data_IF_635388612420
#
_entry.id   IF_635388612420
#
_cell.length_a   1.000
_cell.length_b   1.000
_cell.length_c   1.000
_cell.angle_alpha   90.00
_cell.angle_beta   90.00
_cell.angle_gamma   90.00
#
_symmetry.space_group_name_H-M   'P 1'
#
loop_
_entity.id
_entity.type
_entity.pdbx_description
1 polymer ?
#
# COMPACT_ATOMS: atom_id res chain seq x y z
N UNK A 1 3.36 20.93 -23.21
CA UNK A 1 3.62 20.16 -22.61
C UNK A 1 3.07 18.81 -22.84
N UNK A 2 4.15 17.86 -23.37
CA UNK A 2 3.47 16.50 -23.51
C UNK A 2 2.84 15.72 -22.67
N UNK A 3 1.72 15.33 -23.47
CA UNK A 3 0.65 14.30 -22.50
C UNK A 3 0.85 12.68 -22.00
N UNK A 4 1.09 12.75 -21.24
CA UNK A 4 1.58 10.79 -20.64
C UNK A 4 0.29 10.41 -20.49
N UNK A 5 -0.10 9.43 -21.33
CA UNK A 5 -1.35 8.71 -21.69
C UNK A 5 -0.86 7.03 -21.09
N UNK A 6 -1.73 6.07 -20.03
CA UNK A 6 -1.42 4.79 -20.06
C UNK A 6 0.04 4.95 -19.22
N UNK A 7 1.00 5.50 -18.99
CA UNK A 7 2.40 5.52 -18.27
C UNK A 7 3.71 4.08 -19.19
N UNK A 8 3.98 4.34 -18.16
CA UNK A 8 5.24 3.12 -18.65
C UNK A 8 5.36 2.72 -17.20
N UNK A 9 5.93 1.21 -17.36
CA UNK A 9 6.60 0.48 -16.14
C UNK A 9 7.51 1.11 -15.73
N UNK A 10 7.72 0.73 -14.18
CA UNK A 10 9.32 1.84 -13.55
C UNK A 10 9.40 0.80 -12.67
N UNK A 11 11.28 0.82 -12.57
CA UNK A 11 11.77 0.07 -11.78
C UNK A 11 11.74 0.56 -9.90
N UNK A 12 11.95 0.12 -9.25
CA UNK A 12 11.59 0.41 -7.88
C UNK A 12 13.02 0.70 -7.19
N UNK A 13 14.20 0.53 -8.10
CA UNK A 13 15.34 0.78 -8.16
C UNK A 13 15.11 2.93 -8.84
N UNK A 14 14.38 3.14 -9.58
CA UNK A 14 13.65 4.25 -9.52
C UNK A 14 13.35 5.21 -9.08
N UNK A 15 12.71 4.51 -8.44
CA UNK A 15 11.62 5.11 -7.25
C UNK A 15 11.55 4.68 -6.01
N UNK A 16 12.82 4.32 -5.44
CA UNK A 16 12.86 3.62 -3.91
C UNK A 16 12.52 3.96 -2.78
N UNK A 17 11.57 5.42 -2.72
CA UNK A 17 10.83 6.12 -1.92
C UNK A 17 9.21 5.47 -2.17
N UNK A 18 8.92 4.58 -3.14
CA UNK A 18 7.58 3.90 -3.35
C UNK A 18 7.17 3.14 -1.88
N UNK A 19 5.98 4.00 -1.10
CA UNK A 19 5.66 2.37 -0.39
C UNK A 19 4.41 2.12 -0.62
N UNK A 20 3.95 1.10 0.21
CA UNK A 20 2.57 0.17 -0.04
C UNK A 20 2.19 0.11 0.73
N UNK A 21 0.79 0.62 1.43
CA UNK A 21 0.22 0.50 2.34
C UNK A 21 -1.18 -0.61 2.50
N UNK A 22 -1.09 -1.36 2.72
CA UNK A 22 -2.30 -2.65 3.01
C UNK A 22 -2.99 -2.45 4.52
N UNK A 23 -4.34 -2.55 4.25
CA UNK A 23 -5.09 -2.26 5.38
C UNK A 23 -6.07 -3.85 5.87
N UNK A 24 -6.29 -4.81 6.27
CA UNK A 24 -7.02 -5.51 6.66
C UNK A 24 -7.83 -5.74 7.89
N UNK A 25 -9.15 -5.27 8.08
CA UNK A 25 -9.77 -5.87 9.42
C UNK A 25 -11.01 -6.52 9.39
N UNK A 26 -10.93 -7.43 9.95
CA UNK A 26 -11.84 -8.78 10.01
C UNK A 26 -12.90 -8.44 10.84
N UNK A 27 -12.59 -7.36 11.71
CA UNK A 27 -13.98 -6.86 12.68
C UNK A 27 -13.50 -7.75 14.33
N UNK A 28 -13.04 -8.65 14.25
CA UNK A 28 -12.71 -9.30 15.54
C UNK A 28 -13.94 -10.60 15.01
N UNK A 29 -14.07 -11.11 13.85
CA UNK A 29 -15.42 -11.96 13.51
C UNK A 29 -14.64 -13.25 12.21
N UNK A 30 -13.66 -13.82 12.99
CA UNK A 30 -12.39 -14.83 11.78
C UNK A 30 -13.91 -15.79 11.26
N UNK A 31 -13.70 -15.71 10.05
CA UNK A 31 -14.63 -16.67 8.86
C UNK A 31 -15.79 -16.15 8.92
N UNK A 32 -16.72 -14.79 9.45
CA UNK A 32 -17.43 -14.30 8.83
C UNK A 32 -16.69 -13.26 7.83
N UNK A 33 -16.63 -12.96 6.43
CA UNK A 33 -15.69 -12.00 5.78
C UNK A 33 -16.67 -11.06 5.35
N UNK A 34 -18.25 -11.01 5.77
CA UNK A 34 -19.27 -10.23 4.99
C UNK A 34 -19.22 -8.85 5.64
N UNK A 35 -18.45 -8.26 6.71
CA UNK A 35 -18.17 -7.10 7.17
C UNK A 35 -16.73 -6.97 7.15
N UNK A 36 -15.91 -7.82 6.80
CA UNK A 36 -14.37 -7.08 6.47
C UNK A 36 -14.16 -5.82 5.87
N UNK A 37 -13.16 -5.40 6.36
CA UNK A 37 -12.47 -3.64 5.28
C UNK A 37 -11.15 -3.99 4.97
N UNK A 38 -10.99 -3.82 3.71
CA UNK A 38 -9.78 -3.90 3.47
C UNK A 38 -9.61 -3.37 2.62
N UNK A 39 -8.28 -2.32 2.17
CA UNK A 39 -7.79 -1.28 1.06
C UNK A 39 -6.73 -1.45 0.70
N UNK A 40 -6.15 -0.69 -0.42
CA UNK A 40 -4.26 -0.42 -0.66
C UNK A 40 -4.35 0.88 -0.89
N UNK A 41 -3.33 1.46 -0.57
CA UNK A 41 -2.47 2.95 -1.01
C UNK A 41 -1.65 2.92 -0.77
N UNK A 42 -0.81 4.33 -1.85
CA UNK A 42 0.35 4.10 -1.93
C UNK A 42 0.52 5.37 -1.01
N UNK A 43 2.05 5.55 -1.16
CA UNK A 43 2.90 6.27 0.41
C UNK A 43 4.34 6.49 -0.26
N UNK A 44 5.22 7.47 0.21
CA UNK A 44 6.34 7.87 0.39
C UNK A 44 7.36 7.57 1.28
N UNK A 45 8.62 7.22 1.61
CA UNK A 45 9.10 7.36 2.71
C UNK A 45 9.71 8.49 2.67
N UNK A 46 9.72 9.07 3.87
CA UNK A 46 10.29 10.15 4.15
C UNK A 46 11.28 10.02 5.30
N UNK A 47 11.68 9.45 5.82
CA UNK A 47 12.25 9.00 7.14
C UNK A 47 12.32 7.39 7.21
N UNK A 48 13.61 6.95 7.92
CA UNK A 48 13.42 5.67 8.24
C UNK A 48 12.34 4.46 9.05
N UNK A 49 11.48 5.48 9.36
CA UNK A 49 10.42 5.03 9.96
C UNK A 49 9.13 5.73 10.11
N UNK A 50 9.27 6.55 8.70
CA UNK A 50 7.87 7.38 8.78
C UNK A 50 7.61 7.27 7.10
N UNK A 51 6.27 6.93 7.03
CA UNK A 51 5.83 7.53 5.46
C UNK A 51 5.00 8.26 5.11
N UNK A 52 4.97 9.54 4.14
CA UNK A 52 3.67 10.03 4.19
C UNK A 52 3.13 9.34 3.28
N UNK A 53 1.54 9.85 3.42
CA UNK A 53 0.23 9.32 2.64
C UNK A 53 -0.57 10.45 2.49
N UNK A 54 -2.20 10.08 2.10
CA UNK A 54 -3.03 11.06 2.22
C UNK A 54 -3.80 10.45 3.45
N UNK A 55 -4.57 11.78 3.77
CA UNK A 55 -5.43 11.79 4.90
C UNK A 55 -6.41 10.66 4.92
N UNK A 56 -7.22 10.61 3.71
CA UNK A 56 -8.56 9.65 3.11
C UNK A 56 -8.06 8.13 3.68
N UNK A 57 -6.84 7.88 3.43
CA UNK A 57 -5.82 6.41 3.64
C UNK A 57 -5.63 5.89 5.04
N UNK A 58 -5.78 7.41 5.92
CA UNK A 58 -5.60 6.60 7.38
C UNK A 58 -6.42 7.38 8.28
N UNK A 59 -7.14 8.30 8.58
CA UNK A 59 -8.10 8.48 9.13
C UNK A 59 -9.53 7.62 9.27
N UNK A 60 -9.30 7.13 10.41
CA UNK A 60 -11.01 6.51 10.97
C UNK A 60 -10.84 4.90 10.80
N UNK A 61 -9.19 4.56 10.62
CA UNK A 61 -8.54 3.17 10.73
C UNK A 61 -7.90 2.59 11.84
N UNK A 62 -7.62 1.38 12.30
CA UNK A 62 -6.19 1.62 13.11
C UNK A 62 -5.38 0.37 12.65
N UNK A 63 -4.60 1.74 12.21
CA UNK A 63 -3.33 1.03 11.37
C UNK A 63 -2.29 0.29 12.16
N UNK A 64 -2.52 0.37 13.39
CA UNK A 64 -1.44 -0.35 14.35
C UNK A 64 -1.54 -1.88 14.76
N UNK A 65 -3.49 -1.74 14.24
CA UNK A 65 -3.84 -3.41 14.86
C UNK A 65 -3.58 -4.29 13.35
N UNK A 66 -3.93 -3.05 11.99
CA UNK A 66 -4.46 -4.38 10.92
C UNK A 66 -3.63 -3.75 10.13
N UNK A 67 -2.74 -2.52 10.00
CA UNK A 67 -1.69 -1.91 8.89
C UNK A 67 -0.69 -2.41 8.60
N UNK A 68 -0.27 -2.87 7.08
CA UNK A 68 0.71 -2.90 6.91
C UNK A 68 1.48 -2.16 5.71
N UNK A 69 2.97 -2.06 5.82
CA UNK A 69 3.88 -1.32 4.69
C UNK A 69 4.69 -1.95 4.58
N UNK A 70 4.96 -1.28 2.74
CA UNK A 70 5.90 -2.80 2.06
C UNK A 70 6.44 -1.58 0.76
N UNK A 71 7.72 -1.62 1.16
CA UNK A 71 8.83 -0.65 0.81
C UNK A 71 9.58 -1.89 -0.20
N UNK A 72 10.60 -1.01 -1.39
CA UNK A 72 10.65 -2.32 -2.19
C UNK A 72 10.31 -3.25 -2.61
N UNK A 73 8.77 -3.11 -3.06
CA UNK A 73 8.31 -4.23 -3.10
C UNK A 73 7.49 -3.28 -5.17
N UNK A 74 8.17 -4.64 -6.07
CA UNK A 74 7.15 -4.31 -7.06
C UNK A 74 5.97 -4.72 -7.85
N UNK A 75 5.53 -5.53 -6.73
CA UNK A 75 3.89 -6.56 -6.70
C UNK A 75 2.85 -5.29 -6.01
N UNK A 76 1.41 -5.94 -6.90
CA UNK A 76 0.77 -5.01 -6.44
C UNK A 76 -0.71 -6.30 -5.74
N UNK A 77 -0.17 -7.67 -5.69
CA UNK A 77 -0.57 -8.47 -4.95
C UNK A 77 -0.41 -8.84 -3.55
N UNK A 78 -1.33 -8.46 -2.35
CA UNK A 78 -1.32 -8.91 -0.99
C UNK A 78 -0.43 -9.85 -0.61
N UNK A 79 0.82 -10.07 -0.10
CA UNK A 79 1.72 -11.04 -0.18
C UNK A 79 2.41 -11.59 -0.75
N UNK A 80 2.76 -11.09 -2.31
CA UNK A 80 3.06 -11.77 -2.91
C UNK A 80 5.02 -10.57 -3.06
N UNK A 81 5.74 -11.69 -2.89
CA UNK A 81 7.35 -10.96 -2.90
C UNK A 81 7.82 -11.53 -3.60
N UNK A 82 7.09 -11.30 -4.92
CA UNK A 82 6.73 -11.41 -6.79
C UNK A 82 7.06 -10.74 -7.52
N UNK A 83 8.09 -10.43 -8.42
CA UNK A 83 8.22 -9.29 -9.54
C UNK A 83 6.95 -8.93 -10.67
N UNK A 84 6.60 -7.86 -10.76
CA UNK A 84 5.10 -7.43 -11.88
C UNK A 84 5.91 -7.09 -12.93
N UNK A 85 5.78 -8.03 -13.95
CA UNK A 85 6.30 -8.29 -15.33
C UNK A 85 5.47 -7.69 -15.91
#
# INVERSE_FOLDING_TARGET
>A
APMVIGGTQTSISSAPWMAQLWYHDDRGTPGDETDDTGFFCGGVVIAPTKIATAAHCVKGFDWNANGAVVTGSTSTEPNSSGTVS
#
